data_IF_115122970004
#
_entry.id   IF_115122970004
#
_cell.length_a   1.000
_cell.length_b   1.000
_cell.length_c   1.000
_cell.angle_alpha   90.00
_cell.angle_beta   90.00
_cell.angle_gamma   90.00
#
_symmetry.space_group_name_H-M   'P 1'
#
loop_
_entity.id
_entity.type
_entity.pdbx_description
1 polymer ?
#
# COMPACT_ATOMS: atom_id res chain seq x y z
N UNK A 1 15.85 -10.18 3.04
CA UNK A 1 15.06 -9.98 3.73
C UNK A 1 13.83 -10.75 4.46
N UNK A 2 13.67 -11.32 5.72
CA UNK A 2 12.37 -12.01 6.56
C UNK A 2 11.67 -12.52 5.21
N UNK A 3 10.71 -10.92 4.17
CA UNK A 3 9.27 -11.44 3.49
C UNK A 3 9.61 -12.29 2.06
N UNK A 4 11.45 -12.29 1.89
CA UNK A 4 11.65 -12.89 0.68
C UNK A 4 11.76 -14.33 1.10
N UNK A 5 11.90 -14.77 2.09
CA UNK A 5 12.34 -15.98 2.98
C UNK A 5 10.42 -16.65 2.98
N UNK A 6 9.60 -16.01 3.50
CA UNK A 6 8.17 -16.38 3.48
C UNK A 6 7.73 -17.55 2.54
N UNK A 7 7.61 -17.30 1.11
CA UNK A 7 7.18 -17.61 0.22
C UNK A 7 7.72 -19.26 0.04
N UNK A 8 8.96 -19.31 0.58
CA UNK A 8 9.72 -20.64 0.57
C UNK A 8 9.33 -21.37 1.54
N UNK A 9 8.74 -20.62 2.95
CA UNK A 9 8.46 -21.51 4.49
C UNK A 9 7.28 -21.71 4.65
N UNK A 10 6.31 -21.09 3.93
CA UNK A 10 4.87 -20.76 4.43
C UNK A 10 4.30 -20.01 3.28
N UNK A 11 3.73 -20.73 1.81
CA UNK A 11 3.12 -20.14 0.76
C UNK A 11 1.50 -19.63 1.14
N UNK A 12 1.04 -20.18 1.99
CA UNK A 12 -0.71 -20.13 2.47
C UNK A 12 -0.25 -18.86 3.52
N UNK A 13 0.53 -18.09 4.49
CA UNK A 13 0.76 -17.27 5.23
C UNK A 13 1.35 -15.91 4.02
N UNK A 14 2.22 -16.28 3.17
CA UNK A 14 2.78 -15.08 2.42
C UNK A 14 1.13 -15.07 1.54
N UNK A 15 0.26 -15.90 1.12
CA UNK A 15 -0.70 -15.15 0.05
C UNK A 15 -1.42 -14.30 1.04
N UNK A 16 -2.18 -15.01 2.32
CA UNK A 16 -3.22 -14.53 3.51
C UNK A 16 -2.29 -12.69 3.40
N UNK A 17 -1.00 -12.92 3.86
CA UNK A 17 -0.66 -11.46 4.07
C UNK A 17 -0.82 -10.27 2.81
N UNK A 18 -0.47 -11.05 1.87
CA UNK A 18 -0.71 -10.13 0.62
C UNK A 18 -1.92 -10.02 0.29
N UNK A 19 -3.21 -10.85 0.63
CA UNK A 19 -4.68 -10.82 0.16
C UNK A 19 -5.48 -9.61 0.94
N UNK A 20 -4.68 -9.68 2.52
CA UNK A 20 -4.95 -8.96 3.46
C UNK A 20 -4.81 -7.22 3.13
N UNK A 21 -3.45 -6.98 2.70
CA UNK A 21 -2.93 -6.09 1.71
C UNK A 21 -3.77 -5.18 0.99
N UNK A 22 -3.72 -6.37 0.13
CA UNK A 22 -4.89 -5.91 -1.00
C UNK A 22 -6.23 -5.09 -0.74
N UNK A 23 -7.09 -6.08 0.29
CA UNK A 23 -8.20 -5.43 0.47
C UNK A 23 -8.11 -4.12 0.99
N UNK A 24 -7.28 -4.26 2.01
CA UNK A 24 -7.01 -2.79 3.19
C UNK A 24 -6.42 -1.76 1.83
N UNK A 25 -5.71 -2.00 0.51
CA UNK A 25 -4.92 -0.93 -0.35
C UNK A 25 -6.67 -0.74 -1.36
N UNK A 26 -7.66 -1.25 -1.33
CA UNK A 26 -9.01 -1.59 -2.34
C UNK A 26 -9.84 -0.48 -1.32
N UNK A 27 -10.11 -0.79 0.20
CA UNK A 27 -10.66 0.11 0.94
C UNK A 27 -10.50 1.20 1.68
N UNK A 28 -9.07 1.76 1.00
CA UNK A 28 -7.91 2.81 1.96
C UNK A 28 -8.89 3.92 1.18
N UNK A 29 -9.64 5.17 2.61
CA UNK A 29 -10.25 6.18 2.22
C UNK A 29 -8.99 7.14 2.68
N UNK A 30 -8.83 7.94 1.75
CA UNK A 30 -7.67 8.70 1.98
C UNK A 30 -7.64 10.22 3.17
N UNK A 31 -8.97 10.47 3.76
CA UNK A 31 -9.09 11.55 4.72
C UNK A 31 -9.47 10.80 5.90
N UNK A 32 -9.35 9.07 5.61
CA UNK A 32 -9.73 8.13 7.12
C UNK A 32 -8.60 8.59 8.28
N UNK A 33 -8.91 9.43 9.35
CA UNK A 33 -7.43 9.57 10.45
C UNK A 33 -7.73 8.29 10.98
N UNK A 34 -8.31 7.06 10.37
CA UNK A 34 -8.21 5.15 11.42
C UNK A 34 -7.11 4.74 10.48
N UNK A 35 -6.08 4.47 11.43
CA UNK A 35 -5.28 3.41 11.47
C UNK A 35 -5.52 2.32 11.07
N UNK A 36 -4.52 1.46 9.90
CA UNK A 36 -4.55 0.31 9.30
C UNK A 36 -3.85 -0.70 10.00
N UNK A 37 -4.07 -2.22 10.37
CA UNK A 37 -3.76 -2.62 11.22
C UNK A 37 -3.76 -4.12 9.65
N UNK A 38 -2.28 -4.51 9.72
CA UNK A 38 -2.36 -5.98 8.71
C UNK A 38 -2.19 -6.76 9.27
N UNK A 39 -2.55 -7.94 8.99
CA UNK A 39 -1.74 -9.37 10.02
C UNK A 39 -0.42 -9.46 9.39
N UNK A 40 0.76 -9.51 10.38
CA UNK A 40 1.38 -10.11 10.15
C UNK A 40 1.61 -11.83 10.50
N UNK A 41 2.00 -12.94 9.71
CA UNK A 41 2.11 -13.96 10.11
C UNK A 41 3.19 -14.22 10.67
N UNK A 42 2.69 -15.27 12.01
CA UNK A 42 4.06 -16.05 12.61
C UNK A 42 5.62 -15.85 12.63
N UNK A 43 5.42 -17.18 11.57
CA UNK A 43 6.33 -17.61 10.51
C UNK A 43 7.17 -16.22 9.77
N UNK A 44 6.34 -14.95 9.58
CA UNK A 44 7.37 -13.95 9.12
C UNK A 44 8.31 -13.14 10.51
N UNK A 45 7.53 -12.67 11.24
CA UNK A 45 8.19 -12.46 13.06
C UNK A 45 9.24 -12.88 12.99
N UNK A 46 8.94 -14.66 13.34
CA UNK A 46 9.80 -15.74 13.65
C UNK A 46 11.07 -15.22 12.73
N UNK A 47 11.05 -15.50 11.92
CA UNK A 47 12.33 -15.34 10.31
C UNK A 47 12.61 -13.70 10.39
N UNK A 48 12.14 -12.89 10.81
CA UNK A 48 13.15 -11.50 11.16
C UNK A 48 13.52 -11.75 12.47
N UNK A 49 13.00 -12.36 13.73
CA UNK A 49 13.88 -11.98 14.89
C UNK A 49 15.27 -13.51 14.60
N UNK A 50 14.93 -14.44 14.23
CA UNK A 50 15.96 -15.23 13.83
C UNK A 50 17.45 -14.14 12.91
N UNK A 51 16.89 -13.47 11.78
CA UNK A 51 17.72 -12.97 11.15
C UNK A 51 18.83 -11.83 12.10
N UNK A 52 17.62 -11.16 12.76
CA UNK A 52 18.18 -9.38 13.15
C UNK A 52 18.67 -9.77 14.85
N UNK A 53 18.20 -11.37 15.29
CA UNK A 53 18.72 -11.38 17.21
C UNK A 53 17.86 -10.16 17.78
N UNK A 54 16.26 -9.63 17.19
CA UNK A 54 16.43 -8.22 18.57
C UNK A 54 14.63 -8.88 17.62
N UNK A 55 13.52 -8.14 18.75
CA UNK A 55 12.45 -8.71 18.84
C UNK A 55 11.80 -7.93 17.49
N UNK A 56 11.16 -8.59 16.95
CA UNK A 56 10.43 -7.63 15.38
C UNK A 56 9.57 -5.91 16.24
N UNK A 57 9.01 -5.75 17.30
CA UNK A 57 8.44 -4.67 18.48
C UNK A 57 9.77 -3.67 18.36
N UNK A 58 10.94 -4.59 18.97
CA UNK A 58 12.36 -3.31 19.19
C UNK A 58 12.79 -2.65 17.57
N UNK A 59 12.48 -3.83 16.52
CA UNK A 59 13.37 -2.82 15.58
C UNK A 59 12.23 -2.24 15.01
N UNK A 60 11.44 -2.41 14.73
CA UNK A 60 10.09 -1.27 14.33
C UNK A 60 10.09 0.17 15.21
N UNK A 61 10.42 -0.01 16.31
CA UNK A 61 10.89 1.48 17.03
C UNK A 61 12.26 1.73 16.63
N UNK A 62 12.80 1.31 16.43
CA UNK A 62 14.48 1.71 15.87
C UNK A 62 14.50 2.25 14.77
N UNK A 63 13.48 2.10 13.46
CA UNK A 63 13.26 2.57 12.54
C UNK A 63 12.69 4.10 12.13
N UNK A 64 12.69 4.57 11.11
CA UNK A 64 12.55 6.30 11.07
C UNK A 64 10.63 6.64 10.94
N UNK A 65 10.39 5.62 11.33
CA UNK A 65 8.79 5.97 11.62
C UNK A 65 8.45 5.86 12.87
N UNK A 66 8.96 5.85 13.73
CA UNK A 66 9.04 6.01 15.37
C UNK A 66 6.99 5.16 15.64
N UNK A 67 6.51 5.72 16.23
CA UNK A 67 5.14 5.30 17.07
C UNK A 67 4.59 4.84 15.94
N UNK A 68 4.72 5.63 14.92
CA UNK A 68 3.39 5.20 13.65
C UNK A 68 3.61 3.89 12.76
N UNK A 69 4.12 3.09 13.02
CA UNK A 69 4.29 1.94 12.95
C UNK A 69 4.96 0.60 14.22
N UNK A 70 3.88 -0.34 14.80
CA UNK A 70 3.98 -0.84 15.82
C UNK A 70 3.25 -1.93 15.47
N UNK A 71 3.55 -2.95 17.07
CA UNK A 71 2.96 -4.74 16.61
C UNK A 71 1.80 -3.88 17.68
N UNK A 72 0.61 -4.15 17.06
CA UNK A 72 -0.24 -4.44 17.93
C UNK A 72 -0.73 -5.74 18.24
N UNK A 73 -1.49 -6.03 19.62
CA UNK A 73 -1.57 -7.29 20.25
C UNK A 73 -0.52 -8.56 19.52
N UNK A 74 -0.84 -9.29 19.13
CA UNK A 74 0.18 -11.04 19.18
C UNK A 74 0.74 -10.93 17.57
N UNK A 75 -0.15 -10.63 16.18
CA UNK A 75 0.45 -10.67 14.97
C UNK A 75 -0.49 -9.36 14.54
N UNK A 76 -0.56 -8.19 14.99
CA UNK A 76 -1.36 -7.20 13.69
C UNK A 76 -0.09 -5.77 13.77
N UNK A 77 0.45 -6.06 12.41
CA UNK A 77 0.79 -4.68 12.50
C UNK A 77 0.13 -3.23 12.03
N UNK A 78 -0.48 -2.50 13.35
CA UNK A 78 -0.40 -0.93 12.94
C UNK A 78 -0.04 -0.01 12.24
N UNK A 79 -0.20 0.52 11.40
CA UNK A 79 0.10 1.86 10.51
C UNK A 79 -0.86 3.20 10.83
N UNK A 80 0.33 4.39 11.01
CA UNK A 80 -0.67 5.32 10.80
C UNK A 80 -1.11 5.56 9.83
N UNK A 81 -2.31 6.04 9.46
CA UNK A 81 -3.12 6.68 8.28
C UNK A 81 -2.28 7.39 7.19
N UNK A 82 -1.40 8.65 7.69
CA UNK A 82 -0.37 9.23 6.99
C UNK A 82 0.38 8.82 6.54
N UNK A 83 0.94 7.43 6.92
CA UNK A 83 1.77 6.43 6.06
C UNK A 83 1.29 5.44 4.71
N UNK A 84 -0.10 5.46 5.31
CA UNK A 84 -0.69 5.04 4.01
C UNK A 84 -1.32 6.16 3.03
N UNK A 85 -1.37 6.64 3.00
CA UNK A 85 -1.44 8.34 2.86
C UNK A 85 -0.25 8.58 1.79
N UNK A 86 1.15 8.45 2.28
CA UNK A 86 2.41 8.69 1.53
C UNK A 86 2.18 7.36 0.63
N UNK A 87 2.29 5.98 0.93
CA UNK A 87 2.51 4.73 0.01
C UNK A 87 1.66 4.77 -1.02
N UNK A 88 0.40 5.75 -0.98
CA UNK A 88 -0.57 6.05 -2.08
C UNK A 88 -0.74 7.12 -2.85
N UNK A 89 -0.18 8.02 -2.58
CA UNK A 89 0.34 9.65 -3.00
C UNK A 89 1.20 9.60 -4.33
N UNK A 90 2.34 9.05 -4.21
CA UNK A 90 3.45 9.12 -4.50
C UNK A 90 2.87 7.98 -6.46
N UNK A 91 2.59 6.46 -5.97
CA UNK A 91 2.45 5.91 -6.94
C UNK A 91 1.04 6.31 -7.96
N UNK A 92 -0.03 6.85 -7.38
CA UNK A 92 -1.34 7.63 -7.97
C UNK A 92 -0.88 8.65 -8.71
N UNK A 93 0.34 9.85 -8.08
CA UNK A 93 0.80 11.11 -9.02
C UNK A 93 1.51 10.72 -10.51
N UNK A 94 2.48 9.98 -10.29
CA UNK A 94 3.24 9.20 -10.80
C UNK A 94 2.56 9.33 -12.01
N UNK A 95 1.27 7.95 -11.86
CA UNK A 95 0.56 7.37 -13.07
C UNK A 95 0.03 8.58 -13.68
N UNK A 96 -0.82 10.02 -12.82
CA UNK A 96 -1.46 10.79 -13.13
C UNK A 96 -0.32 11.32 -14.38
N UNK A 97 0.76 11.90 -14.15
CA UNK A 97 1.62 12.75 -15.01
C UNK A 97 2.32 11.71 -15.92
N UNK A 98 2.26 10.48 -16.04
CA UNK A 98 2.28 9.75 -17.29
C UNK A 98 1.54 9.83 -17.94
N UNK A 99 0.06 9.81 -17.85
CA UNK A 99 -1.13 10.03 -18.19
C UNK A 99 -1.46 11.48 -18.91
N UNK A 100 -1.04 12.36 -18.51
CA UNK A 100 -0.80 13.77 -18.95
C UNK A 100 0.10 13.79 -19.58
N UNK A 101 1.32 13.36 -19.58
CA UNK A 101 2.31 13.53 -20.72
C UNK A 101 1.56 12.84 -22.06
N UNK A 102 1.48 11.69 -21.91
CA UNK A 102 0.31 11.03 -23.34
C UNK A 102 -0.26 11.48 -23.70
N UNK A 103 -1.26 12.37 -22.97
CA UNK A 103 -2.59 13.15 -23.48
C UNK A 103 -1.90 14.30 -24.72
N UNK A 104 -1.15 15.15 -24.03
CA UNK A 104 -0.04 15.86 -24.57
C UNK A 104 0.18 15.49 -26.23
N UNK A 105 0.12 14.38 -26.53
CA UNK A 105 0.72 14.18 -27.82
C UNK A 105 -0.13 14.20 -28.77
N UNK A 106 0.42 14.63 -30.00
CA UNK A 106 -1.32 15.33 -30.92
C UNK A 106 -1.96 14.15 -31.41
N UNK A 107 -1.40 13.40 -31.36
CA UNK A 107 -2.64 11.69 -31.88
C UNK A 107 -3.44 11.75 -30.55
N UNK A 108 -3.24 12.56 -29.44
CA UNK A 108 -4.08 11.83 -28.60
C UNK A 108 -5.26 12.90 -28.16
N UNK A 109 -5.23 13.78 -29.13
CA UNK A 109 -6.09 15.22 -28.96
C UNK A 109 -8.12 14.89 -29.16
N UNK A 110 -8.10 13.89 -29.34
CA UNK A 110 -9.61 13.88 -29.28
C UNK A 110 -10.21 12.51 -28.56
N UNK A 111 -9.15 12.04 -27.58
CA UNK A 111 -9.25 11.77 -26.30
C UNK A 111 -10.20 12.38 -25.35
N UNK A 112 -11.74 11.79 -25.21
CA UNK A 112 -12.93 12.33 -24.45
C UNK A 112 -13.33 11.35 -23.07
N UNK A 113 -12.46 10.42 -22.95
CA UNK A 113 -13.05 8.33 -22.47
C UNK A 113 -11.71 8.21 -21.75
N UNK A 114 -11.20 8.38 -20.47
CA UNK A 114 -10.10 7.36 -19.76
C UNK A 114 -11.10 6.28 -18.91
N UNK A 115 -10.47 5.05 -19.19
CA UNK A 115 -11.37 3.50 -18.65
C UNK A 115 -10.24 3.24 -17.47
N UNK A 116 -10.57 3.26 -16.24
CA UNK A 116 -9.86 2.88 -15.31
C UNK A 116 -10.09 1.46 -15.01
N UNK A 117 -9.09 0.46 -15.05
CA UNK A 117 -9.11 -0.99 -14.78
C UNK A 117 -8.05 -1.58 -13.97
N UNK A 118 -8.28 -2.38 -13.46
CA UNK A 118 -8.07 -3.26 -12.48
C UNK A 118 -8.29 -3.33 -10.83
N UNK A 119 -8.06 -3.82 -10.11
CA UNK A 119 -8.49 -3.84 -8.70
C UNK A 119 -8.39 -2.60 -7.83
N UNK A 120 -7.28 -1.50 -8.33
CA UNK A 120 -6.70 -0.66 -7.13
C UNK A 120 -7.83 0.57 -8.49
N UNK A 121 -8.49 0.28 -9.19
CA UNK A 121 -8.85 1.40 -9.92
C UNK A 121 -10.47 1.68 -9.11
N UNK A 122 -10.91 0.67 -8.28
CA UNK A 122 -11.54 0.59 -7.31
C UNK A 122 -11.99 1.26 -6.67
N UNK A 123 -10.39 1.59 -6.06
CA UNK A 123 -10.23 2.46 -4.56
C UNK A 123 -10.94 3.65 -5.07
N UNK A 124 -11.61 4.41 -4.13
CA UNK A 124 -12.22 5.84 -3.79
C UNK A 124 -11.29 6.64 -3.95
N UNK A 125 -9.99 6.61 -3.80
CA UNK A 125 -8.88 7.34 -3.61
C UNK A 125 -8.49 7.69 -5.20
N UNK A 126 -7.98 6.47 -5.34
CA UNK A 126 -7.41 6.71 -7.16
C UNK A 126 -8.79 7.30 -7.97
N UNK A 127 -9.92 7.08 -7.95
CA UNK A 127 -10.93 7.38 -8.83
C UNK A 127 -11.29 8.85 -8.33
N UNK A 128 -10.96 9.67 -7.15
CA UNK A 128 -11.25 11.24 -6.81
C UNK A 128 -10.50 11.98 -7.48
N UNK A 129 -9.00 11.07 -6.96
CA UNK A 129 -7.48 11.68 -7.91
C UNK A 129 -7.47 11.82 -10.07
N UNK A 130 -7.97 11.30 -10.37
CA UNK A 130 -8.02 11.08 -11.59
C UNK A 130 -9.37 11.67 -11.79
N UNK A 131 -10.43 11.53 -11.26
CA UNK A 131 -11.47 12.92 -11.74
C UNK A 131 -11.23 14.49 -11.62
N UNK A 132 -10.02 14.51 -10.75
CA UNK A 132 -10.15 15.86 -9.70
C UNK A 132 -8.83 16.24 -10.78
N UNK A 133 -7.78 15.43 -10.98
CA UNK A 133 -6.79 16.07 -12.04
C UNK A 133 -6.62 16.01 -13.51
N UNK A 134 -7.76 15.49 -14.07
CA UNK A 134 -8.26 14.92 -15.58
C UNK A 134 -9.26 15.84 -16.06
N UNK A 135 -9.97 16.85 -15.75
CA UNK A 135 -11.04 17.88 -15.32
C UNK A 135 -11.47 17.56 -17.29
N UNK A 136 -12.49 17.57 -17.84
CA UNK A 136 -13.20 17.53 -18.59
C UNK A 136 -12.64 16.35 -20.22
N UNK A 137 -11.88 15.56 -19.60
CA UNK A 137 -11.59 14.17 -20.07
C UNK A 137 -13.10 13.11 -19.20
#
# INVERSE_FOLDING_TARGET
>A
MAIHALPSKDMYDYFDMIRDFEVKKRKFKFDSQTDISFRIPVVLKEISEDQCHQSLSDRLTALKYGEKVSIRGRDELGVDSSIMQNWFTDPVSETLNHIRNVLKEERMKDVDLIVLVGGFADSPYVQMRFQKELPGI
#
